data_IF_322409767745
#
_entry.id   IF_322409767745
#
_cell.length_a   1.000
_cell.length_b   1.000
_cell.length_c   1.000
_cell.angle_alpha   90.00
_cell.angle_beta   90.00
_cell.angle_gamma   90.00
#
_symmetry.space_group_name_H-M   'P 1'
#
loop_
_entity.id
_entity.type
_entity.pdbx_description
1 polymer ?
#
# COMPACT_ATOMS: atom_id res chain seq x y z
N UNK A 1 0.57 -22.39 5.23
CA UNK A 1 1.45 -22.07 3.97
C UNK A 1 1.04 -21.88 3.00
N UNK A 2 1.25 -21.00 1.33
CA UNK A 2 1.23 -21.44 0.53
C UNK A 2 2.69 -21.22 -0.16
N UNK A 3 2.74 -22.49 -0.86
CA UNK A 3 4.39 -22.26 -1.92
C UNK A 3 4.54 -22.01 -3.49
N UNK A 4 4.87 -21.09 -3.88
CA UNK A 4 5.30 -20.88 -4.93
C UNK A 4 6.27 -21.18 -5.76
N UNK A 5 6.65 -21.92 -7.01
CA UNK A 5 7.60 -22.33 -7.84
C UNK A 5 7.40 -22.06 -8.91
N UNK A 6 6.49 -21.17 -9.56
CA UNK A 6 6.31 -20.38 -10.94
C UNK A 6 6.06 -19.01 -11.20
N UNK A 7 5.98 -18.41 -9.95
CA UNK A 7 5.38 -17.05 -9.32
C UNK A 7 6.70 -16.16 -9.37
N UNK A 8 7.01 -15.34 -10.61
CA UNK A 8 8.73 -14.56 -10.21
C UNK A 8 8.12 -12.78 -10.66
N UNK A 9 8.78 -11.82 -10.01
CA UNK A 9 8.70 -10.57 -10.26
C UNK A 9 9.61 -10.23 -11.10
N UNK A 10 9.67 -9.56 -12.54
CA UNK A 10 10.73 -9.25 -13.41
C UNK A 10 11.67 -8.38 -12.59
N UNK A 11 13.45 -7.99 -12.77
CA UNK A 11 13.34 -7.21 -11.89
C UNK A 11 13.39 -5.94 -12.31
N UNK A 12 13.13 -4.73 -11.86
CA UNK A 12 12.31 -3.24 -11.89
C UNK A 12 11.25 -3.72 -12.60
N UNK A 13 10.63 -4.66 -12.71
CA UNK A 13 8.77 -4.83 -13.11
C UNK A 13 7.90 -4.44 -12.25
N UNK A 14 8.59 -3.30 -11.19
CA UNK A 14 7.91 -2.53 -10.19
C UNK A 14 8.26 -1.45 -9.67
N UNK A 15 7.42 -0.32 -9.53
CA UNK A 15 7.89 1.04 -8.43
C UNK A 15 6.74 1.51 -7.68
N UNK A 16 7.19 2.36 -6.68
CA UNK A 16 6.04 2.93 -6.09
C UNK A 16 6.08 4.53 -6.05
N UNK A 17 5.20 5.39 -6.34
CA UNK A 17 5.26 6.77 -5.88
C UNK A 17 6.03 7.22 -4.74
N UNK A 18 6.43 8.52 -4.65
CA UNK A 18 6.72 8.99 -3.38
C UNK A 18 5.36 8.66 -2.68
N UNK A 19 5.44 8.50 -1.33
CA UNK A 19 4.37 8.68 -0.27
C UNK A 19 4.24 10.28 -0.42
N UNK A 20 3.14 10.63 0.03
CA UNK A 20 2.53 12.20 -0.20
C UNK A 20 1.83 12.27 1.31
N UNK A 21 2.11 12.74 2.14
CA UNK A 21 1.47 13.38 3.98
C UNK A 21 0.26 13.13 3.75
N UNK A 22 -0.58 13.46 4.71
CA UNK A 22 -2.04 14.03 4.57
C UNK A 22 -1.81 14.99 4.80
N UNK A 23 -2.82 15.57 3.64
CA UNK A 23 -3.07 17.04 3.28
C UNK A 23 -1.65 17.46 2.10
N UNK A 24 -1.11 16.43 1.77
CA UNK A 24 0.18 16.70 1.20
C UNK A 24 0.16 17.07 -0.71
N UNK A 25 0.89 16.99 -0.99
CA UNK A 25 0.69 17.14 -2.76
C UNK A 25 -0.06 16.33 -3.44
N UNK A 26 -0.24 15.15 -3.04
CA UNK A 26 -1.83 14.13 -3.98
C UNK A 26 -2.60 14.27 -3.20
N UNK A 27 -3.03 15.33 -1.92
CA UNK A 27 -4.34 15.44 -1.07
C UNK A 27 -5.79 15.56 -2.24
N UNK A 28 -5.73 16.33 -3.77
CA UNK A 28 -6.94 16.66 -4.21
C UNK A 28 -6.36 15.78 -5.54
N UNK A 29 -5.81 14.77 -5.80
CA UNK A 29 -6.09 13.86 -6.98
C UNK A 29 -7.00 12.85 -6.80
N UNK A 30 -7.40 12.38 -7.56
CA UNK A 30 -7.95 11.03 -7.58
C UNK A 30 -7.20 9.99 -7.83
N UNK A 31 -7.25 9.13 -7.17
CA UNK A 31 -6.37 7.84 -6.91
C UNK A 31 -6.39 6.70 -8.36
N UNK A 32 -7.64 6.84 -8.58
CA UNK A 32 -7.68 5.96 -9.86
C UNK A 32 -6.68 6.06 -11.18
N UNK A 33 -7.21 7.50 -11.49
CA UNK A 33 -6.89 8.41 -12.47
C UNK A 33 -5.50 8.80 -12.23
N UNK A 34 -4.93 9.04 -11.12
CA UNK A 34 -3.62 9.14 -10.47
C UNK A 34 -2.46 7.97 -10.92
N UNK A 35 -3.19 6.88 -10.11
CA UNK A 35 -2.26 5.20 -10.62
C UNK A 35 -2.12 5.47 -12.07
N UNK A 36 -3.76 5.47 -12.39
CA UNK A 36 -3.35 4.49 -14.18
C UNK A 36 -2.40 5.51 -14.84
N UNK A 37 -2.90 6.59 -15.04
CA UNK A 37 -1.21 7.77 -15.40
C UNK A 37 0.00 7.46 -14.61
N UNK A 38 0.49 7.39 -13.66
CA UNK A 38 1.63 6.75 -13.42
C UNK A 38 1.94 5.53 -14.02
N UNK A 39 1.30 4.52 -13.69
CA UNK A 39 1.22 3.21 -14.14
C UNK A 39 1.92 3.02 -16.06
N UNK A 40 1.03 3.98 -17.25
CA UNK A 40 0.75 4.14 -18.12
C UNK A 40 2.59 4.88 -18.67
N UNK A 41 3.30 5.59 -17.76
CA UNK A 41 4.19 6.67 -17.80
C UNK A 41 5.09 5.72 -17.35
N UNK A 42 5.52 4.95 -16.57
CA UNK A 42 6.70 3.89 -15.82
C UNK A 42 6.02 2.76 -17.12
N UNK A 43 5.36 2.12 -17.43
CA UNK A 43 5.22 1.02 -18.77
C UNK A 43 6.32 1.36 -20.22
N UNK A 44 5.31 2.93 -20.39
CA UNK A 44 6.41 3.80 -21.54
C UNK A 44 7.98 4.53 -21.16
N UNK A 45 8.29 3.95 -19.78
CA UNK A 45 9.59 4.56 -19.70
C UNK A 45 10.44 3.29 -19.64
N UNK A 46 9.68 1.91 -18.93
CA UNK A 46 10.41 0.55 -19.28
C UNK A 46 10.20 -0.26 -20.33
N UNK A 47 10.08 0.58 -21.37
CA UNK A 47 9.73 -0.11 -22.55
C UNK A 47 8.97 -1.56 -22.70
N UNK A 48 7.98 -1.60 -21.55
CA UNK A 48 6.95 -2.67 -21.83
C UNK A 48 5.95 -2.36 -22.42
N UNK A 49 5.07 -2.95 -22.87
CA UNK A 49 3.96 -2.86 -23.76
C UNK A 49 2.61 -3.72 -22.49
N UNK A 50 2.18 -3.07 -22.23
CA UNK A 50 0.83 -3.61 -21.29
C UNK A 50 0.16 -4.52 -21.70
N UNK A 51 0.14 -4.38 -23.13
CA UNK A 51 -0.75 -5.66 -23.88
C UNK A 51 -0.02 -7.04 -23.40
N UNK A 52 0.99 -6.98 -23.16
CA UNK A 52 1.23 -8.29 -21.97
C UNK A 52 0.76 -8.81 -21.23
N UNK A 53 -0.04 -8.12 -20.39
CA UNK A 53 -0.68 -8.00 -19.16
C UNK A 53 -2.15 -8.80 -19.07
N UNK A 54 -2.26 -9.88 -18.88
CA UNK A 54 -3.36 -11.17 -19.01
C UNK A 54 -4.30 -11.00 -18.00
N UNK A 55 -3.63 -10.34 -16.80
CA UNK A 55 -5.03 -9.99 -15.69
C UNK A 55 -4.37 -8.32 -15.02
N UNK A 56 -5.19 -7.78 -14.54
CA UNK A 56 -4.86 -6.91 -13.82
C UNK A 56 -5.50 -6.79 -11.82
N UNK A 57 -4.77 -6.77 -11.26
CA UNK A 57 -5.52 -6.60 -9.97
C UNK A 57 -4.96 -5.43 -9.42
N UNK A 58 -6.22 -4.69 -8.78
CA UNK A 58 -6.88 -2.95 -8.64
C UNK A 58 -6.85 -3.02 -7.57
N UNK A 59 -6.03 -2.74 -6.36
CA UNK A 59 -6.03 -2.40 -4.97
C UNK A 59 -6.22 -0.97 -4.40
N UNK A 60 -7.49 -0.91 -3.82
CA UNK A 60 -7.99 0.84 -2.87
C UNK A 60 -8.31 -0.06 -1.82
N UNK A 61 -8.23 1.14 -0.75
CA UNK A 61 -9.04 1.15 0.44
C UNK A 61 -9.92 2.31 0.52
N UNK A 62 -9.15 3.40 0.35
CA UNK A 62 -10.35 4.52 0.29
C UNK A 62 -10.97 4.80 -0.57
N UNK A 63 -12.56 4.60 -0.51
CA UNK A 63 -13.43 5.31 -1.72
C UNK A 63 -13.46 6.66 -2.60
N UNK A 64 -13.24 6.11 -3.60
CA UNK A 64 -12.63 7.60 -4.48
C UNK A 64 -14.29 8.10 -5.67
N UNK A 65 -14.73 9.14 -6.32
CA UNK A 65 -14.89 9.29 -6.94
C UNK A 65 -15.27 8.34 -8.11
N UNK A 66 -16.21 7.98 -8.66
CA UNK A 66 -16.83 6.63 -9.56
C UNK A 66 -16.30 5.55 -9.28
N UNK A 67 -16.08 4.86 -7.89
CA UNK A 67 -15.52 4.14 -7.33
C UNK A 67 -16.13 2.30 -8.08
N UNK A 68 -17.41 2.62 -8.31
CA UNK A 68 -18.03 1.55 -8.98
C UNK A 68 -17.49 1.24 -10.34
N UNK A 69 -17.11 0.10 -10.88
CA UNK A 69 -16.26 -0.25 -11.59
C UNK A 69 -14.50 0.42 -11.49
N UNK A 70 -14.42 0.71 -10.69
CA UNK A 70 -13.09 1.21 -10.90
C UNK A 70 -11.60 0.16 -11.06
N UNK A 71 -12.01 -0.87 -11.28
CA UNK A 71 -10.65 -2.15 -11.67
C UNK A 71 -10.97 -2.11 -13.27
N UNK A 72 -11.98 -2.12 -13.37
CA UNK A 72 -12.45 -2.13 -14.95
C UNK A 72 -12.04 -0.72 -16.12
N UNK A 73 -12.22 0.22 -15.24
CA UNK A 73 -11.88 1.43 -15.25
C UNK A 73 -10.03 1.72 -15.10
N UNK A 74 -10.10 1.17 -14.13
CA UNK A 74 -8.00 1.94 -13.92
C UNK A 74 -7.59 0.67 -15.48
N UNK A 75 -8.37 0.03 -15.75
CA UNK A 75 -7.89 -1.38 -17.00
C UNK A 75 -7.92 -0.92 -18.30
N UNK A 76 -8.74 0.19 -18.41
CA UNK A 76 -9.73 0.62 -19.77
C UNK A 76 -8.30 2.18 -19.81
N UNK A 77 -7.75 2.71 -18.77
CA UNK A 77 -6.77 3.51 -18.47
C UNK A 77 -5.49 3.89 -18.81
N UNK A 78 -5.05 2.24 -18.90
CA UNK A 78 -3.60 2.30 -18.77
C UNK A 78 -3.11 1.72 -20.51
N UNK A 79 -3.73 1.95 -21.37
CA UNK A 79 -3.35 2.19 -22.53
C UNK A 79 -4.75 1.40 -23.93
N UNK A 80 -4.76 1.86 -25.04
CA UNK A 80 -5.68 1.05 -25.82
C UNK A 80 -6.04 -0.23 -25.88
N UNK A 81 -5.03 -0.84 -26.13
CA UNK A 81 -4.77 -2.23 -26.13
C UNK A 81 -5.15 -3.14 -25.13
N UNK A 82 -4.90 -2.07 -23.71
CA UNK A 82 -5.37 -3.39 -22.74
C UNK A 82 -6.41 -2.99 -22.12
N UNK A 83 -7.32 -2.18 -22.57
CA UNK A 83 -8.71 -2.63 -22.84
C UNK A 83 -9.41 -3.76 -22.48
N UNK A 84 -9.14 -4.60 -23.06
CA UNK A 84 -9.06 -6.03 -22.80
C UNK A 84 -8.87 -6.50 -21.97
N UNK A 85 -8.26 -6.34 -20.91
CA UNK A 85 -7.75 -6.96 -20.09
C UNK A 85 -9.18 -7.17 -18.41
N UNK A 86 -8.92 -8.69 -18.32
CA UNK A 86 -9.79 -8.84 -17.39
C UNK A 86 -9.54 -8.21 -15.55
N UNK A 87 -10.47 -7.67 -15.06
CA UNK A 87 -9.72 -7.19 -13.95
C UNK A 87 -10.45 -7.47 -12.46
N UNK A 88 -10.00 -7.20 -11.52
CA UNK A 88 -10.52 -7.57 -10.32
C UNK A 88 -9.80 -6.80 -9.32
N UNK A 89 -10.96 -6.23 -8.33
CA UNK A 89 -10.69 -5.26 -6.98
C UNK A 89 -10.46 -5.48 -6.22
N UNK A 90 -9.51 -5.01 -5.17
CA UNK A 90 -9.28 -6.01 -3.95
C UNK A 90 -9.36 -4.70 -2.67
N UNK A 91 -9.74 -4.91 -2.20
CA UNK A 91 -9.80 -4.01 -0.56
C UNK A 91 -9.69 -4.74 0.73
N UNK A 92 -8.77 -4.93 1.31
CA UNK A 92 -8.27 -5.60 2.43
C UNK A 92 -7.22 -4.68 3.13
N UNK A 93 -7.82 -3.25 3.42
CA UNK A 93 -6.79 -2.23 3.93
C UNK A 93 -5.30 -1.93 3.96
N UNK A 94 -4.75 -1.80 5.28
CA UNK A 94 -2.94 -2.05 4.85
C UNK A 94 -2.66 -3.60 4.33
N UNK A 95 -3.25 -4.59 4.14
CA UNK A 95 -2.72 -5.78 3.26
C UNK A 95 -3.30 -5.83 1.64
N UNK A 96 -3.96 -4.64 1.15
CA UNK A 96 -4.29 -4.96 -0.27
C UNK A 96 -3.72 -5.27 -0.99
N UNK A 97 -1.69 -4.48 -0.96
CA UNK A 97 -0.96 -4.62 -1.80
C UNK A 97 -0.42 -6.57 -1.76
N UNK A 98 -0.17 -6.81 -0.53
CA UNK A 98 0.45 -8.08 -0.60
C UNK A 98 -0.90 -9.08 -0.56
N UNK A 99 -2.20 -8.90 -0.56
CA UNK A 99 -2.94 -10.20 -1.27
C UNK A 99 -3.64 -9.91 -3.01
N UNK A 100 -2.95 -8.66 -3.01
CA UNK A 100 -3.02 -8.74 -4.74
C UNK A 100 -1.42 -9.73 -5.23
N UNK A 101 -0.12 -9.24 -4.79
CA UNK A 101 0.63 -10.29 -4.75
C UNK A 101 0.32 -11.71 -5.12
N UNK A 102 -0.27 -12.05 -4.10
CA UNK A 102 -0.81 -13.16 -3.58
C UNK A 102 -1.74 -14.04 -4.71
N UNK A 103 -2.83 -13.38 -4.90
CA UNK A 103 -3.90 -13.77 -5.83
C UNK A 103 -2.74 -13.94 -7.03
N UNK A 104 -2.51 -13.14 -7.77
CA UNK A 104 -1.49 -12.96 -8.72
C UNK A 104 -0.31 -14.43 -8.70
N UNK A 105 0.11 -14.51 -7.85
CA UNK A 105 1.32 -15.86 -8.02
C UNK A 105 0.53 -16.94 -7.49
N UNK A 106 -0.60 -17.07 -6.84
CA UNK A 106 -1.32 -18.24 -7.04
C UNK A 106 -2.36 -18.79 -8.65
N UNK A 107 -2.66 -17.55 -9.35
CA UNK A 107 -3.35 -18.05 -10.79
C UNK A 107 -2.18 -18.10 -11.35
N UNK A 108 -1.01 -17.70 -11.63
CA UNK A 108 0.03 -18.34 -12.21
C UNK A 108 0.62 -19.43 -11.63
N UNK A 109 0.90 -20.22 -10.73
CA UNK A 109 0.48 -21.29 -10.01
C UNK A 109 -0.25 -22.06 -10.46
N UNK A 110 -1.46 -22.34 -10.70
CA UNK A 110 -2.19 -22.59 -11.30
C UNK A 110 -2.39 -22.91 -12.71
N UNK A 111 -1.30 -22.35 -14.18
CA UNK A 111 -1.63 -22.20 -14.71
C UNK A 111 -2.75 -21.49 -15.62
N UNK A 112 -3.55 -20.58 -15.00
CA UNK A 112 -4.77 -20.06 -15.24
C UNK A 112 -4.22 -18.74 -16.13
N UNK A 113 -2.68 -17.99 -16.34
CA UNK A 113 -2.53 -16.93 -17.10
C UNK A 113 -0.63 -16.81 -17.02
N UNK A 114 -0.15 -15.89 -17.76
CA UNK A 114 1.19 -15.80 -17.60
C UNK A 114 1.54 -14.62 -16.76
N UNK A 115 1.16 -13.71 -17.09
CA UNK A 115 1.38 -12.17 -16.32
C UNK A 115 0.25 -11.64 -15.64
N UNK A 116 0.33 -11.18 -14.60
CA UNK A 116 -0.43 -10.59 -13.77
C UNK A 116 0.04 -9.34 -13.22
N UNK A 117 -0.78 -8.14 -13.48
CA UNK A 117 -0.38 -6.60 -12.64
C UNK A 117 -0.97 -6.56 -11.48
N UNK A 118 -0.46 -5.76 -10.72
CA UNK A 118 -0.97 -5.59 -9.65
C UNK A 118 -0.80 -3.54 -9.43
N UNK A 119 -1.72 -2.93 -9.65
CA UNK A 119 -2.41 -1.60 -9.39
C UNK A 119 -2.72 -1.06 -8.09
N UNK A 120 -1.86 -0.61 -7.44
CA UNK A 120 -2.62 -0.29 -6.12
C UNK A 120 -2.44 1.12 -5.66
N UNK A 121 -3.49 2.25 -5.39
CA UNK A 121 -3.72 3.54 -5.02
C UNK A 121 -4.23 3.67 -4.17
N UNK A 122 -4.07 4.84 -3.42
CA UNK A 122 -5.11 5.21 -2.56
C UNK A 122 -4.36 6.93 -2.05
N UNK A 123 -5.67 7.12 -1.74
CA UNK A 123 -5.53 8.68 -1.66
C UNK A 123 -6.07 8.55 0.38
N UNK A 124 -5.95 9.04 0.70
CA UNK A 124 -6.17 9.21 2.56
C UNK A 124 -6.79 10.12 2.20
N UNK A 125 -5.88 11.30 1.85
CA UNK A 125 -6.62 12.54 1.89
C UNK A 125 -7.94 13.00 1.46
N UNK A 126 -8.29 13.92 2.18
CA UNK A 126 -10.23 13.94 1.28
C UNK A 126 -10.94 12.90 1.19
N UNK A 127 -10.79 11.97 2.15
CA UNK A 127 -11.84 10.45 2.11
C UNK A 127 -13.22 11.30 1.92
N UNK A 128 -14.32 10.13 1.22
CA UNK A 128 -15.24 10.25 1.15
C UNK A 128 -16.11 10.37 2.88
N UNK A 129 -17.07 11.64 2.68
CA UNK A 129 -18.41 11.11 3.52
C UNK A 129 -19.43 10.94 3.35
N UNK A 130 -19.36 8.95 3.58
CA UNK A 130 -20.92 8.73 3.36
C UNK A 130 -22.06 8.83 4.13
N UNK A 131 -23.49 9.28 3.77
CA UNK A 131 -23.92 9.11 4.10
C UNK A 131 -25.36 8.15 4.20
N UNK A 132 -25.83 7.91 5.21
CA UNK A 132 -26.30 6.65 5.31
C UNK A 132 -27.90 6.90 5.99
N UNK A 133 -28.94 6.58 5.18
CA UNK A 133 -30.48 6.50 5.78
C UNK A 133 -30.47 6.13 7.27
N UNK A 134 -31.15 6.29 8.30
CA UNK A 134 -31.39 5.54 9.39
C UNK A 134 -32.44 5.38 9.64
N UNK A 135 -33.33 3.84 9.07
CA UNK A 135 -34.54 3.89 9.14
C UNK A 135 -35.07 3.52 10.19
N UNK A 136 -34.09 3.69 11.46
CA UNK A 136 -34.89 3.65 12.89
C UNK A 136 -34.53 5.04 13.76
N UNK A 137 -34.30 5.95 12.96
CA UNK A 137 -34.03 7.41 13.63
C UNK A 137 -35.56 8.13 13.21
N UNK A 138 -36.69 9.13 14.00
CA UNK A 138 -37.07 9.91 13.69
C UNK A 138 -37.44 10.65 12.75
N UNK A 139 -37.88 10.42 11.62
CA UNK A 139 -38.12 12.08 10.44
C UNK A 139 -37.57 11.70 9.34
N UNK A 140 -36.89 10.88 9.06
CA UNK A 140 -35.70 11.07 8.23
C UNK A 140 -34.15 11.58 8.70
N UNK A 141 -34.00 11.18 9.49
CA UNK A 141 -32.48 11.86 10.09
C UNK A 141 -31.61 10.74 9.42
N UNK A 142 -30.24 11.02 9.09
CA UNK A 142 -29.07 10.30 8.30
C UNK A 142 -27.95 10.29 9.28
N UNK A 143 -27.25 8.87 9.29
CA UNK A 143 -25.93 9.26 9.70
C UNK A 143 -25.22 9.91 8.91
N UNK A 144 -24.54 10.17 9.16
CA UNK A 144 -22.94 10.61 8.47
C UNK A 144 -21.65 10.04 9.16
N UNK A 145 -20.70 9.27 7.83
CA UNK A 145 -19.62 8.57 8.57
C UNK A 145 -18.63 9.17 7.47
N UNK A 146 -17.33 9.89 8.42
CA UNK A 146 -15.94 9.38 7.88
C UNK A 146 -15.23 8.50 7.30
N UNK A 147 -15.08 8.26 5.88
CA UNK A 147 -15.16 6.48 5.72
C UNK A 147 -13.54 6.06 6.31
N UNK A 148 -12.45 7.24 6.26
CA UNK A 148 -11.37 7.03 7.03
C UNK A 148 -11.52 7.09 7.85
N UNK A 149 -11.14 8.68 8.69
CA UNK A 149 -11.19 8.51 10.29
C UNK A 149 -12.16 8.03 11.24
N UNK A 150 -13.60 8.25 11.38
CA UNK A 150 -14.19 6.96 12.02
C UNK A 150 -14.09 5.81 12.17
N UNK A 151 -13.55 4.81 10.95
CA UNK A 151 -13.10 3.52 11.01
C UNK A 151 -11.52 3.75 11.80
N UNK A 152 -10.70 4.55 11.78
CA UNK A 152 -9.26 4.38 12.38
C UNK A 152 -9.54 4.73 13.65
N UNK A 153 -10.32 5.44 14.08
CA UNK A 153 -11.15 5.65 15.10
C UNK A 153 -11.55 4.91 16.34
N UNK A 154 -12.80 3.91 15.41
CA UNK A 154 -13.39 3.12 16.02
C UNK A 154 -13.38 1.73 14.94
N UNK A 155 -12.83 0.98 14.92
CA UNK A 155 -12.55 -0.60 13.90
C UNK A 155 -14.33 -1.12 14.06
N UNK A 156 -15.18 -1.08 13.24
CA UNK A 156 -16.47 -1.32 13.72
C UNK A 156 -16.50 -2.97 14.14
N UNK A 157 -15.85 -3.92 14.01
CA UNK A 157 -15.94 -5.17 14.25
C UNK A 157 -15.54 -5.12 15.49
N UNK A 158 -14.07 -4.58 15.81
CA UNK A 158 -13.42 -4.90 17.06
C UNK A 158 -13.35 -3.94 18.10
N UNK A 159 -14.34 -2.62 17.76
CA UNK A 159 -14.41 -1.25 18.30
C UNK A 159 -12.98 -0.63 19.43
N UNK A 160 -12.12 -0.96 18.68
CA UNK A 160 -10.78 -0.52 18.73
C UNK A 160 -10.27 0.91 18.35
N UNK A 161 -9.44 1.60 18.90
CA UNK A 161 -8.96 2.51 17.60
C UNK A 161 -7.35 1.91 17.22
N UNK A 162 -7.02 2.14 16.06
CA UNK A 162 -5.35 1.60 15.74
C UNK A 162 -4.93 1.59 16.56
N UNK A 163 -4.19 2.83 17.18
CA UNK A 163 -2.85 2.40 18.44
C UNK A 163 -3.18 1.93 19.56
N UNK A 164 -4.88 1.64 20.00
CA UNK A 164 -5.24 0.76 20.81
C UNK A 164 -4.54 -0.98 20.74
N UNK A 165 -4.98 -1.34 19.16
CA UNK A 165 -4.43 -2.57 19.06
C UNK A 165 -2.72 -2.50 18.88
N UNK A 166 -2.16 -1.70 18.45
CA UNK A 166 -1.12 -1.54 19.04
C UNK A 166 -0.30 -1.75 20.80
N UNK A 167 -0.74 -0.78 21.23
CA UNK A 167 -0.45 -1.15 22.59
C UNK A 167 -1.42 -2.24 23.40
N UNK A 168 -2.32 -2.91 22.96
CA UNK A 168 -2.69 -4.30 23.48
C UNK A 168 -1.30 -4.90 23.09
N UNK A 169 -0.97 -5.83 21.82
CA UNK A 169 -0.07 -6.26 21.77
C UNK A 169 1.44 -5.75 22.49
N UNK A 170 1.89 -4.29 22.18
CA UNK A 170 2.52 -4.05 23.37
C UNK A 170 2.70 -4.68 24.72
N UNK A 171 1.56 -4.22 25.43
CA UNK A 171 1.30 -4.69 27.10
C UNK A 171 1.48 -6.23 27.17
N UNK A 172 1.08 -7.36 26.00
CA UNK A 172 1.61 -8.64 26.29
C UNK A 172 2.23 -9.28 26.35
N UNK A 173 3.34 -8.42 25.12
CA UNK A 173 4.91 -8.58 25.16
C UNK A 173 5.54 -7.66 25.99
N UNK A 174 5.39 -6.65 26.57
CA UNK A 174 6.16 -5.97 27.44
C UNK A 174 7.14 -5.12 26.63
N UNK A 175 7.10 -4.63 25.60
CA UNK A 175 7.89 -3.59 24.96
C UNK A 175 7.48 -2.14 26.01
N UNK A 176 8.99 -1.41 25.92
CA UNK A 176 8.88 -0.17 26.32
C UNK A 176 8.79 0.66 25.65
N UNK A 177 8.77 2.15 25.95
CA UNK A 177 8.64 3.41 24.88
C UNK A 177 9.86 3.44 24.76
N UNK A 178 10.81 3.25 25.24
CA UNK A 178 12.07 3.75 25.31
C UNK A 178 12.68 2.69 23.49
N UNK A 179 11.97 1.24 24.15
CA UNK A 179 12.28 0.44 22.77
C UNK A 179 11.62 0.75 21.23
N UNK A 180 10.59 1.34 21.44
CA UNK A 180 9.62 1.85 20.36
C UNK A 180 10.27 3.34 19.86
N UNK A 181 11.39 4.08 20.42
CA UNK A 181 11.63 5.13 20.42
C UNK A 181 12.95 4.98 19.94
N UNK A 182 13.64 3.46 20.16
CA UNK A 182 15.32 3.35 19.71
C UNK A 182 15.04 2.66 18.07
N UNK A 183 13.63 1.78 17.84
CA UNK A 183 12.78 1.29 16.40
C UNK A 183 12.71 3.02 15.57
N UNK A 184 12.16 3.87 16.15
CA UNK A 184 11.89 4.67 15.30
C UNK A 184 12.55 5.75 15.10
N UNK A 185 13.58 6.01 15.85
CA UNK A 185 15.25 6.39 15.47
C UNK A 185 15.94 5.30 14.41
N UNK A 186 16.34 4.62 14.95
CA UNK A 186 16.58 3.63 13.50
C UNK A 186 15.61 3.54 11.97
N UNK A 187 14.83 3.55 11.94
CA UNK A 187 13.82 3.47 10.77
C UNK A 187 14.08 5.18 10.28
N UNK A 188 14.73 6.15 10.84
CA UNK A 188 14.69 7.50 10.50
C UNK A 188 15.94 7.82 10.01
N UNK A 189 17.05 7.07 10.30
CA UNK A 189 18.45 6.83 10.10
C UNK A 189 18.26 5.87 9.01
N UNK A 190 17.93 4.66 8.47
CA UNK A 190 17.63 4.34 7.61
C UNK A 190 17.01 4.69 6.50
N UNK A 191 16.51 5.72 7.10
CA UNK A 191 15.56 6.66 5.47
C UNK A 191 16.40 7.38 5.28
N UNK A 192 17.16 7.91 6.07
CA UNK A 192 18.40 9.07 5.90
C UNK A 192 19.52 8.87 4.86
N UNK A 193 19.74 7.41 5.28
CA UNK A 193 20.80 6.30 4.50
C UNK A 193 19.62 6.24 3.03
N UNK A 194 18.64 5.98 2.99
CA UNK A 194 18.65 5.92 1.73
C UNK A 194 18.28 6.96 0.50
N UNK A 195 18.78 8.50 1.20
CA UNK A 195 18.84 9.64 0.24
C UNK A 195 19.87 10.27 0.12
N UNK A 196 21.05 9.22 0.60
CA UNK A 196 22.75 9.41 0.00
C UNK A 196 22.96 9.11 -1.78
N UNK A 197 24.07 9.62 -1.76
CA UNK A 197 24.29 9.84 -3.17
C UNK A 197 23.31 10.06 -4.34
N UNK A 198 22.75 11.25 -3.73
CA UNK A 198 21.14 11.80 -4.56
C UNK A 198 20.48 11.24 -4.77
N UNK A 199 19.62 10.27 -4.00
CA UNK A 199 18.52 9.34 -3.71
C UNK A 199 19.48 7.80 -4.35
N UNK A 200 20.24 7.96 -5.37
CA UNK A 200 20.40 6.61 -5.59
C UNK A 200 19.72 5.33 -5.11
N UNK A 201 19.17 4.99 -3.89
CA UNK A 201 18.60 3.76 -3.65
C UNK A 201 17.55 4.06 -3.75
N UNK A 202 16.03 4.88 -3.54
CA UNK A 202 15.05 5.35 -4.02
C UNK A 202 14.94 5.32 -5.58
N UNK A 203 15.86 6.16 -6.32
CA UNK A 203 15.55 5.76 -7.71
C UNK A 203 15.24 4.17 -7.85
N UNK A 204 15.42 3.53 -7.83
CA UNK A 204 15.96 1.87 -7.73
C UNK A 204 14.39 1.49 -8.33
N UNK A 205 12.79 1.95 -7.44
CA UNK A 205 12.18 1.61 -7.56
C UNK A 205 11.29 2.99 -7.58
N UNK A 206 11.32 3.98 -7.28
CA UNK A 206 10.47 4.79 -6.85
C UNK A 206 10.39 6.15 -8.75
N UNK A 207 9.13 6.36 -8.67
CA UNK A 207 8.39 6.60 -9.94
C UNK A 207 8.32 7.58 -9.28
N UNK A 208 8.35 9.07 -10.33
CA UNK A 208 7.37 10.21 -9.50
C UNK A 208 5.71 10.23 -10.28
N UNK A 209 4.76 11.24 -9.69
CA UNK A 209 3.92 11.40 -9.76
C UNK A 209 3.42 12.54 -10.50
N UNK A 210 3.05 13.26 -11.47
CA UNK A 210 2.74 14.19 -12.47
C UNK A 210 1.38 14.44 -12.27
N UNK A 211 1.10 15.69 -11.63
CA UNK A 211 -0.59 16.03 -10.94
C UNK A 211 -0.54 17.54 -11.90
N UNK A 212 -1.45 17.55 -12.07
CA UNK A 212 -2.11 19.14 -13.10
C UNK A 212 -2.39 19.78 -11.64
N UNK A 213 -1.67 21.30 -12.07
CA UNK A 213 -1.69 22.45 -11.35
C UNK A 213 -2.79 23.56 -11.69
N UNK A 214 -3.85 23.47 -12.48
CA UNK A 214 -4.57 23.79 -13.72
C UNK A 214 -3.67 24.72 -13.76
N UNK A 215 -4.21 26.59 -14.19
CA UNK A 215 -3.05 27.46 -15.01
C UNK A 215 -1.73 27.53 -14.67
N UNK A 216 -1.29 27.05 -13.90
CA UNK A 216 0.22 26.88 -13.30
C UNK A 216 1.13 25.57 -14.33
N UNK A 217 0.14 24.79 -14.91
CA UNK A 217 1.17 23.89 -15.48
C UNK A 217 0.87 22.44 -14.68
N UNK A 218 1.75 22.01 -14.79
CA UNK A 218 2.38 20.43 -13.94
C UNK A 218 3.57 20.15 -12.95
N UNK A 219 3.06 19.66 -12.18
CA UNK A 219 3.87 19.84 -11.09
C UNK A 219 4.53 18.38 -11.11
N UNK A 220 5.69 18.18 -10.66
CA UNK A 220 6.22 16.58 -10.47
C UNK A 220 6.59 16.35 -8.97
N UNK A 221 6.29 15.41 -8.77
CA UNK A 221 6.20 14.74 -7.23
C UNK A 221 7.22 13.69 -7.58
N UNK A 222 8.47 13.80 -6.99
CA UNK A 222 9.41 13.42 -6.58
C UNK A 222 10.08 12.46 -5.62
N UNK A 223 9.83 13.33 -4.22
CA UNK A 223 10.13 12.87 -2.69
C UNK A 223 8.85 12.52 -1.67
N UNK A 224 9.19 11.61 -1.23
CA UNK A 224 8.56 11.37 -0.18
C UNK A 224 8.10 12.65 1.02
N UNK A 225 7.17 12.77 1.61
CA UNK A 225 6.39 13.92 2.30
C UNK A 225 6.22 13.20 3.69
N UNK A 226 6.34 14.27 4.85
CA UNK A 226 6.11 14.14 6.06
C UNK A 226 7.07 13.58 7.07
N UNK A 227 8.32 13.32 6.59
CA UNK A 227 9.44 12.49 7.24
C UNK A 227 9.78 13.55 8.39
N UNK A 228 9.66 13.72 9.23
CA UNK A 228 10.16 14.92 10.50
C UNK A 228 11.51 14.59 10.75
N UNK A 229 11.94 15.62 11.23
CA UNK A 229 13.74 15.47 11.73
C UNK A 229 13.16 14.89 12.94
N UNK A 230 14.06 13.46 13.41
CA UNK A 230 13.81 13.17 14.73
C UNK A 230 15.10 12.58 15.31
N UNK A 231 15.16 13.00 16.50
CA UNK A 231 16.31 13.05 17.55
C UNK A 231 16.12 12.20 18.97
N UNK A 232 16.93 11.29 19.30
CA UNK A 232 16.67 10.81 20.54
C UNK A 232 15.76 11.25 21.46
N UNK A 233 16.88 12.89 21.67
CA UNK A 233 16.06 13.60 22.77
C UNK A 233 14.45 14.08 22.45
N UNK A 234 14.54 14.32 21.22
CA UNK A 234 13.33 14.62 20.32
C UNK A 234 12.07 13.61 21.08
N UNK A 235 12.23 12.17 20.93
CA UNK A 235 11.45 11.18 21.09
C UNK A 235 11.26 10.74 22.43
N UNK A 236 12.14 11.36 23.42
CA UNK A 236 12.15 10.84 24.72
C UNK A 236 11.01 12.21 25.59
N UNK A 237 10.82 13.26 25.27
CA UNK A 237 9.99 13.99 25.43
C UNK A 237 8.78 13.95 24.87
N UNK A 238 8.56 13.41 24.07
CA UNK A 238 7.16 13.07 23.40
C UNK A 238 6.50 11.62 24.48
N UNK A 239 5.52 12.34 25.33
CA UNK A 239 4.37 11.34 25.78
C UNK A 239 3.71 10.48 24.84
N UNK A 240 3.20 9.09 25.62
CA UNK A 240 2.43 8.05 24.88
C UNK A 240 1.00 8.62 24.65
N UNK A 241 0.46 8.41 23.40
CA UNK A 241 -0.82 9.21 23.03
C UNK A 241 -1.73 8.35 23.64
N UNK A 242 -1.75 7.28 24.08
CA UNK A 242 -2.97 6.49 25.06
C UNK A 242 -2.43 6.73 26.17
N UNK A 243 -3.45 7.31 27.47
CA UNK A 243 -2.48 6.90 28.49
C UNK A 243 -2.44 5.51 29.02
N UNK A 244 -1.17 5.29 29.88
CA UNK A 244 -0.59 4.03 30.35
C UNK A 244 0.15 3.13 29.24
N UNK A 245 0.52 4.01 27.82
CA UNK A 245 0.75 2.84 26.74
C UNK A 245 2.24 3.72 26.51
N UNK A 246 2.87 3.34 25.57
CA UNK A 246 4.54 3.07 25.18
C UNK A 246 4.53 3.55 23.80
N UNK A 247 3.97 3.91 22.94
CA UNK A 247 3.57 4.57 21.48
C UNK A 247 3.48 6.36 22.21
N UNK A 248 4.39 6.66 21.82
CA UNK A 248 4.33 8.29 21.49
C UNK A 248 4.13 8.53 20.13
N UNK A 249 3.56 9.83 19.85
CA UNK A 249 3.18 10.43 18.29
C UNK A 249 4.54 10.51 17.61
N UNK A 250 5.74 10.25 18.01
CA UNK A 250 7.03 9.95 16.69
C UNK A 250 6.85 8.20 16.46
N UNK A 251 6.43 7.80 17.26
CA UNK A 251 6.03 6.30 17.19
C UNK A 251 5.40 5.79 15.92
N UNK A 252 4.32 6.25 15.94
CA UNK A 252 3.28 6.51 14.81
C UNK A 252 3.82 6.76 13.15
N UNK A 253 3.06 6.30 12.45
CA UNK A 253 2.83 6.64 10.73
C UNK A 253 1.57 7.05 10.90
N UNK A 254 1.83 8.30 10.07
CA UNK A 254 0.64 9.15 9.10
C UNK A 254 0.11 8.57 8.13
N UNK A 255 -1.24 8.31 7.82
CA UNK A 255 -1.80 8.28 6.58
C UNK A 255 -1.21 8.60 5.25
N UNK A 256 -0.62 7.97 4.33
CA UNK A 256 -0.65 8.45 3.05
C UNK A 256 -0.96 8.54 2.06
N UNK A 257 -0.93 9.59 0.70
CA UNK A 257 -1.46 9.38 -0.79
C UNK A 257 0.19 8.78 -1.32
N UNK A 258 -0.54 8.19 -2.47
CA UNK A 258 0.44 7.54 -3.08
C UNK A 258 -0.16 6.21 -3.91
N UNK A 259 0.95 5.51 -4.75
CA UNK A 259 0.42 4.45 -5.69
C UNK A 259 1.62 3.53 -6.13
N UNK A 260 1.54 2.23 -6.14
CA UNK A 260 2.60 1.41 -6.54
C UNK A 260 1.89 0.63 -7.56
N UNK A 261 3.07 -0.09 -8.60
CA UNK A 261 2.79 -1.08 -9.47
C UNK A 261 3.51 -2.37 -9.35
N UNK A 262 3.34 -3.87 -9.44
CA UNK A 262 4.02 -4.76 -9.49
C UNK A 262 3.65 -5.67 -10.58
N UNK A 263 4.77 -5.99 -11.32
CA UNK A 263 4.16 -7.37 -12.06
C UNK A 263 4.86 -8.81 -11.90
N UNK A 264 3.80 -9.96 -11.70
CA UNK A 264 4.07 -10.89 -11.29
C UNK A 264 3.96 -12.20 -12.40
N UNK A 265 4.54 -12.68 -13.10
CA UNK A 265 4.61 -13.59 -14.00
C UNK A 265 5.24 -15.01 -13.98
N UNK A 266 5.33 -15.61 -14.91
CA UNK A 266 5.92 -17.51 -14.76
C UNK A 266 7.18 -16.82 -15.32
N UNK A 267 8.32 -17.88 -15.02
CA UNK A 267 9.72 -17.55 -14.99
C UNK A 267 10.49 -16.82 -16.39
N UNK A 268 9.76 -17.79 -17.45
CA UNK A 268 9.92 -17.57 -18.99
C UNK A 268 9.85 -15.64 -19.13
N UNK A 269 8.41 -15.14 -18.75
CA UNK A 269 7.60 -14.02 -18.45
C UNK A 269 8.53 -13.20 -18.05
N UNK A 270 8.98 -13.51 -16.89
CA UNK A 270 9.66 -12.48 -16.17
C UNK A 270 10.88 -12.24 -16.58
N UNK A 271 11.85 -13.21 -16.93
CA UNK A 271 12.59 -12.95 -18.14
C UNK A 271 13.01 -11.57 -18.66
N UNK A 272 11.77 -12.05 -19.56
CA UNK A 272 11.51 -11.30 -20.98
C UNK A 272 11.22 -10.03 -20.46
N UNK A 273 10.85 -9.80 -19.30
CA UNK A 273 10.00 -8.74 -19.13
C UNK A 273 11.18 -7.70 -18.27
N UNK A 274 12.50 -8.45 -17.33
CA UNK A 274 13.51 -8.02 -16.82
C UNK A 274 14.00 -6.88 -17.28
N UNK A 275 14.53 -5.84 -16.40
CA UNK A 275 15.69 -5.23 -16.84
C UNK A 275 17.10 -5.64 -16.94
N UNK A 276 17.24 -6.93 -16.39
CA UNK A 276 18.51 -7.56 -15.98
C UNK A 276 17.98 -9.22 -15.84
N UNK A 277 17.98 -9.63 -16.98
CA UNK A 277 17.71 -11.34 -17.06
C UNK A 277 18.22 -11.72 -16.16
N UNK A 278 19.25 -11.76 -15.93
CA UNK A 278 20.62 -12.80 -14.65
C UNK A 278 19.44 -12.77 -13.33
N UNK A 279 18.80 -11.46 -12.63
CA UNK A 279 18.28 -11.39 -11.87
C UNK A 279 17.03 -12.04 -12.10
N UNK A 280 17.13 -13.00 -11.05
CA UNK A 280 15.61 -13.74 -10.82
C UNK A 280 14.83 -13.51 -9.27
N UNK A 281 13.97 -13.05 -8.83
CA UNK A 281 12.89 -12.48 -7.57
C UNK A 281 11.50 -13.68 -7.91
N UNK A 282 11.56 -14.55 -7.27
CA UNK A 282 10.56 -15.48 -6.81
C UNK A 282 9.98 -14.97 -5.75
N UNK A 283 8.61 -15.78 -6.26
CA UNK A 283 7.77 -15.28 -4.70
C UNK A 283 7.68 -16.71 -3.92
N UNK A 284 8.35 -16.88 -2.79
CA UNK A 284 8.22 -18.60 -2.66
C UNK A 284 7.28 -18.75 -1.75
N UNK A 285 6.66 -17.97 -1.01
CA UNK A 285 5.79 -18.35 0.22
C UNK A 285 4.63 -17.00 0.18
N UNK A 286 3.39 -17.47 0.65
CA UNK A 286 2.55 -16.53 1.48
C UNK A 286 1.79 -16.93 2.77
N UNK A 287 1.50 -16.40 3.37
CA UNK A 287 1.02 -17.00 4.88
C UNK A 287 0.18 -15.64 5.70
N UNK A 288 -1.03 -16.18 5.75
CA UNK A 288 -2.04 -15.48 6.23
C UNK A 288 -3.07 -15.54 7.81
N UNK A 289 -2.90 -14.88 8.61
CA UNK A 289 -3.22 -15.31 10.15
C UNK A 289 -4.75 -14.24 10.73
N UNK A 290 -5.38 -14.96 11.33
CA UNK A 290 -6.43 -13.35 12.10
C UNK A 290 -6.09 -13.40 13.51
N UNK A 291 -6.00 -12.69 14.14
CA UNK A 291 -5.65 -12.63 15.69
C UNK A 291 -7.33 -12.49 16.54
N UNK A 292 -7.47 -12.24 17.54
CA UNK A 292 -8.41 -12.34 18.57
C UNK A 292 -8.84 -10.08 18.28
N UNK A 293 -9.77 -10.30 18.73
CA UNK A 293 -10.16 -8.17 18.33
C UNK A 293 -9.57 -7.85 19.35
N UNK A 294 -9.00 -6.39 18.78
CA UNK A 294 -7.73 -5.45 19.16
C UNK A 294 -6.87 -5.94 19.48
N UNK A 295 -6.18 -7.03 18.79
CA UNK A 295 -4.81 -7.61 18.89
C UNK A 295 -4.55 -7.80 17.26
N UNK A 296 -4.90 -7.20 16.20
CA UNK A 296 -4.47 -7.19 14.40
C UNK A 296 -2.96 -6.87 14.00
N UNK A 297 -2.02 -6.10 15.11
CA UNK A 297 -1.28 -5.85 14.71
C UNK A 297 0.04 -7.28 15.04
N UNK A 298 -0.77 -8.03 16.00
CA UNK A 298 0.31 -9.42 16.06
C UNK A 298 -0.05 -10.52 15.11
N UNK A 299 -1.11 -10.48 13.78
CA UNK A 299 -0.96 -11.74 13.06
C UNK A 299 -0.37 -11.42 12.11
N UNK A 300 0.56 -10.69 11.63
CA UNK A 300 1.80 -10.96 10.50
C UNK A 300 2.71 -12.19 11.35
N UNK A 301 2.72 -12.66 12.37
CA UNK A 301 3.72 -13.05 13.43
C UNK A 301 3.70 -14.12 13.46
N UNK A 302 2.17 -15.12 13.20
CA UNK A 302 1.76 -16.50 13.29
C UNK A 302 2.39 -16.57 11.71
N UNK A 303 2.01 -16.27 10.59
CA UNK A 303 2.46 -16.35 9.53
C UNK A 303 4.17 -16.74 9.51
N UNK A 304 4.66 -15.73 9.67
CA UNK A 304 6.13 -15.79 9.39
C UNK A 304 6.79 -16.58 10.26
N UNK A 305 6.24 -16.76 11.52
CA UNK A 305 6.94 -17.88 12.52
C UNK A 305 6.90 -19.41 11.82
N UNK A 306 5.75 -19.47 11.09
CA UNK A 306 6.46 -20.74 10.57
C UNK A 306 6.98 -21.13 9.62
N UNK A 307 7.61 -22.05 9.90
CA UNK A 307 8.26 -22.94 9.17
C UNK A 307 8.63 -23.12 7.42
N UNK A 308 8.82 -22.47 6.53
CA UNK A 308 8.91 -22.59 4.88
C UNK A 308 9.18 -24.13 5.06
N UNK A 309 8.49 -25.29 4.87
CA UNK A 309 8.62 -26.17 4.87
C UNK A 309 9.75 -26.65 3.62
N UNK A 310 10.90 -26.57 4.19
CA UNK A 310 11.86 -26.89 3.21
C UNK A 310 11.68 -28.38 2.61
N UNK A 311 11.60 -28.51 1.11
CA UNK A 311 11.34 -30.24 0.89
C UNK A 311 12.57 -30.79 1.46
#
# INVERSE_FOLDING_TARGET
MSRFSKAFIPFKGYYSSPFCRWQGGLANENAIILGAKTANQWFKQRKIDPTVIDYLYFGITIAQHWLFYSHTWSAAMLVDGAKNIPALMIHQACTTSTTGMFLAAQNIELGAYQTGYGLMADRCSNGPHTVWPNPNGPGGEVESENWMMDNFNRDPWAGFKMIQTAENVAKTIGVTKEECDAVTLRRYQQYHDSLANGRAFQKRYMFPCEIKMGKKGTKLIEEDEGVTPTTAEGLAKLGPVEPGGVHSFGAQTHPADGNCGFIVATREKAKELSADPKVEIQIISYGFAREKKGFMAAAPVSPAAQPAHRP
#
